data_IF_878329435798
#
_entry.id   IF_878329435798
#
_cell.length_a   1.000
_cell.length_b   1.000
_cell.length_c   1.000
_cell.angle_alpha   90.00
_cell.angle_beta   90.00
_cell.angle_gamma   90.00
#
_symmetry.space_group_name_H-M   'P 1'
#
loop_
_entity.id
_entity.type
_entity.pdbx_description
1 polymer ?
#
# COMPACT_ATOMS: atom_id res chain seq x y z
N UNK A 1 -39.25 18.35 3.66
CA UNK A 1 -38.27 17.99 2.77
C UNK A 1 -37.56 17.42 3.50
N UNK A 2 -37.58 16.26 3.58
CA UNK A 2 -36.33 15.59 4.70
C UNK A 2 -35.45 14.67 4.17
N UNK A 3 -34.46 15.05 4.34
CA UNK A 3 -33.50 14.06 3.73
C UNK A 3 -33.34 12.42 4.20
N UNK A 4 -32.91 11.51 3.52
CA UNK A 4 -33.56 10.23 3.77
C UNK A 4 -32.19 9.69 4.12
N UNK A 5 -32.26 9.61 5.47
CA UNK A 5 -30.86 9.34 6.43
C UNK A 5 -30.70 7.70 6.25
N UNK A 6 -30.26 7.99 4.94
CA UNK A 6 -29.61 6.44 4.15
C UNK A 6 -29.32 6.24 2.66
N UNK A 7 -27.99 5.98 2.75
CA UNK A 7 -26.84 5.90 1.94
C UNK A 7 -26.55 7.40 1.49
N UNK A 8 -25.18 7.72 1.39
CA UNK A 8 -24.70 9.18 0.58
C UNK A 8 -25.32 9.23 -0.50
N UNK A 9 -24.90 10.60 -0.57
CA UNK A 9 -24.81 10.99 -2.00
C UNK A 9 -24.24 10.53 -3.45
N UNK A 10 -24.10 10.89 -4.76
CA UNK A 10 -23.69 9.90 -5.71
C UNK A 10 -21.99 10.40 -5.61
N UNK A 11 -21.89 11.52 -5.24
CA UNK A 11 -20.35 12.64 -5.28
C UNK A 11 -19.19 11.47 -4.16
N UNK A 12 -20.58 11.34 -3.07
CA UNK A 12 -19.31 10.49 -1.57
C UNK A 12 -19.37 9.33 -1.79
N UNK A 13 -20.35 8.30 -2.96
CA UNK A 13 -20.10 7.08 -3.25
C UNK A 13 -18.77 7.39 -4.54
N UNK A 14 -18.87 8.17 -5.05
CA UNK A 14 -17.77 8.03 -5.93
C UNK A 14 -16.04 8.22 -5.78
N UNK A 15 -16.45 8.97 -4.04
CA UNK A 15 -14.79 9.22 -3.76
C UNK A 15 -14.81 8.35 -2.40
N UNK A 16 -15.41 7.35 -2.53
CA UNK A 16 -15.57 6.43 -1.15
C UNK A 16 -14.40 6.09 -0.50
N UNK A 17 -13.11 6.41 0.96
CA UNK A 17 -12.47 5.84 1.04
C UNK A 17 -11.94 4.58 1.01
N UNK A 18 -10.65 4.28 0.81
CA UNK A 18 -9.84 3.05 0.35
C UNK A 18 -8.58 2.88 1.40
N UNK A 19 -7.92 3.74 1.32
CA UNK A 19 -6.66 3.58 1.50
C UNK A 19 -5.99 3.64 2.89
N UNK A 20 -7.25 4.42 3.57
CA UNK A 20 -6.83 3.97 5.53
C UNK A 20 -6.66 2.36 5.95
N UNK A 21 -7.38 1.65 4.72
CA UNK A 21 -7.40 -0.02 5.20
C UNK A 21 -5.36 -0.18 4.57
N UNK A 22 -5.67 -0.06 3.62
CA UNK A 22 -4.12 -0.36 3.21
C UNK A 22 -3.00 0.34 4.12
N UNK A 23 -3.05 1.07 4.78
CA UNK A 23 -2.18 2.07 5.37
C UNK A 23 -2.06 0.97 6.91
N UNK A 24 -3.40 0.77 7.11
CA UNK A 24 -3.38 0.34 8.67
C UNK A 24 -2.86 -1.37 8.69
N UNK A 25 -3.28 -2.04 7.09
CA UNK A 25 -2.70 -3.12 7.14
C UNK A 25 -0.99 -3.12 6.68
N UNK A 26 -0.42 -2.22 6.88
CA UNK A 26 0.89 -2.24 6.43
C UNK A 26 1.99 -1.99 7.37
N UNK A 27 0.73 -0.83 8.23
CA UNK A 27 1.23 -0.76 9.73
C UNK A 27 1.14 -2.04 10.82
N UNK A 28 -0.05 -2.72 10.36
CA UNK A 28 -0.12 -3.96 11.36
C UNK A 28 1.06 -4.78 10.95
N UNK A 29 1.18 -5.06 9.67
CA UNK A 29 2.42 -6.25 9.66
C UNK A 29 3.97 -5.39 9.91
N UNK A 30 4.02 -4.04 9.80
CA UNK A 30 5.36 -3.46 10.70
C UNK A 30 5.46 -3.42 11.99
N UNK A 31 4.59 -3.67 12.37
CA UNK A 31 4.38 -3.49 13.97
C UNK A 31 4.32 -5.35 14.36
N UNK A 32 3.83 -6.36 13.86
CA UNK A 32 3.85 -7.64 13.96
C UNK A 32 5.64 -7.78 13.48
N UNK A 33 5.99 -7.56 13.14
CA UNK A 33 7.24 -8.04 12.42
C UNK A 33 8.20 -7.85 13.37
N UNK A 34 8.55 -6.65 13.74
CA UNK A 34 9.16 -5.82 14.58
C UNK A 34 9.01 -6.07 16.24
N UNK A 35 8.18 -6.18 16.26
CA UNK A 35 7.53 -6.80 18.05
C UNK A 35 8.08 -8.26 18.02
N UNK A 36 8.07 -9.33 17.10
CA UNK A 36 8.46 -10.75 17.05
C UNK A 36 10.06 -10.92 17.01
N UNK A 37 10.70 -9.65 16.05
CA UNK A 37 11.93 -10.34 15.76
C UNK A 37 12.75 -9.78 17.00
N UNK A 38 11.91 -8.51 17.62
CA UNK A 38 12.66 -7.98 19.09
C UNK A 38 12.71 -9.56 20.28
N UNK A 39 11.50 -9.73 20.52
CA UNK A 39 11.17 -10.84 21.74
C UNK A 39 11.99 -11.57 21.42
N UNK A 40 12.14 -12.45 19.95
CA UNK A 40 13.15 -13.46 19.24
C UNK A 40 14.51 -13.48 19.63
N UNK A 41 15.05 -11.96 19.13
CA UNK A 41 15.79 -11.44 20.17
C UNK A 41 16.40 -11.65 21.22
N UNK A 42 15.85 -11.38 22.19
CA UNK A 42 15.88 -11.24 23.69
C UNK A 42 15.88 -12.34 23.96
N UNK A 43 15.05 -13.44 23.60
CA UNK A 43 15.09 -14.70 24.27
C UNK A 43 16.11 -15.46 23.62
N UNK A 44 16.46 -15.45 21.84
CA UNK A 44 18.06 -16.09 22.39
C UNK A 44 19.29 -15.70 22.47
N UNK A 45 19.07 -14.19 22.93
CA UNK A 45 20.81 -13.47 23.55
C UNK A 45 20.68 -14.26 24.97
N UNK A 46 19.23 -14.24 25.62
CA UNK A 46 19.15 -15.26 27.24
C UNK A 46 19.44 -16.42 26.90
N UNK A 47 18.93 -17.40 26.04
CA UNK A 47 19.58 -18.60 25.54
C UNK A 47 21.05 -18.51 25.63
N UNK A 48 21.66 -17.39 25.03
CA UNK A 48 23.48 -17.82 24.61
C UNK A 48 24.11 -17.15 25.57
N UNK A 49 24.04 -16.61 26.81
CA UNK A 49 24.68 -16.39 28.08
C UNK A 49 25.40 -17.69 28.85
N UNK A 50 26.48 -17.36 29.72
CA UNK A 50 27.10 -18.62 30.04
C UNK A 50 26.95 -18.59 31.40
N UNK A 51 25.60 -17.86 31.56
CA UNK A 51 25.30 -17.45 33.57
C UNK A 51 24.55 -18.73 33.45
N UNK A 52 24.46 -19.35 35.07
CA UNK A 52 24.01 -20.64 35.37
C UNK A 52 23.78 -20.11 36.91
N UNK A 53 22.81 -21.58 37.09
CA UNK A 53 21.40 -20.85 38.50
C UNK A 53 20.54 -20.43 38.21
N UNK A 54 19.59 -21.06 39.03
CA UNK A 54 18.11 -20.47 39.44
C UNK A 54 17.38 -18.68 38.50
N UNK A 55 18.19 -18.00 38.85
CA UNK A 55 18.18 -16.59 38.11
C UNK A 55 18.21 -16.76 36.18
N UNK A 56 19.02 -17.91 36.21
CA UNK A 56 19.53 -17.70 34.52
C UNK A 56 18.13 -18.92 34.22
N UNK A 57 17.70 -19.79 34.54
CA UNK A 57 16.96 -20.29 34.27
C UNK A 57 15.29 -19.90 34.03
N UNK A 58 15.35 -18.94 35.18
CA UNK A 58 14.17 -18.02 35.15
C UNK A 58 13.90 -17.15 34.31
N UNK A 59 15.30 -16.74 34.01
CA UNK A 59 15.54 -15.49 32.52
C UNK A 59 15.04 -16.11 31.23
N UNK A 60 15.43 -17.65 31.28
CA UNK A 60 14.90 -18.26 29.42
C UNK A 60 13.80 -18.59 29.67
N UNK A 61 13.15 -18.54 30.73
CA UNK A 61 11.30 -19.38 30.71
C UNK A 61 10.79 -17.66 30.60
N UNK A 62 10.90 -16.84 30.68
CA UNK A 62 10.24 -15.58 31.02
C UNK A 62 10.22 -15.19 29.78
N UNK A 63 11.56 -14.96 29.48
CA UNK A 63 12.04 -14.62 27.37
C UNK A 63 11.57 -15.38 26.50
N UNK A 64 11.04 -16.72 26.95
CA UNK A 64 10.33 -17.72 25.92
C UNK A 64 8.62 -17.49 25.85
N UNK A 65 8.30 -17.21 27.31
CA UNK A 65 7.01 -16.91 26.90
C UNK A 65 6.62 -15.61 26.90
N UNK A 66 7.80 -14.17 26.83
CA UNK A 66 7.02 -13.36 26.37
C UNK A 66 7.41 -13.79 24.58
N UNK A 67 8.22 -13.92 24.34
CA UNK A 67 8.46 -14.86 22.69
C UNK A 67 7.01 -15.36 21.94
N UNK A 68 6.07 -16.47 23.14
CA UNK A 68 5.38 -17.13 22.58
C UNK A 68 3.99 -16.16 22.59
N UNK A 69 3.88 -15.25 23.40
CA UNK A 69 2.77 -14.35 23.71
C UNK A 69 2.87 -13.36 22.56
N UNK A 70 4.18 -12.49 22.10
CA UNK A 70 4.52 -11.57 21.04
C UNK A 70 3.88 -12.45 20.19
N UNK A 71 4.36 -13.42 19.37
CA UNK A 71 4.11 -14.36 18.33
C UNK A 71 2.65 -14.23 18.24
N UNK A 72 1.78 -14.94 19.20
CA UNK A 72 0.20 -14.79 18.82
C UNK A 72 0.03 -13.31 18.64
N UNK A 73 0.54 -12.46 19.45
CA UNK A 73 0.00 -11.35 18.83
C UNK A 73 0.55 -10.71 17.11
N UNK A 74 1.50 -10.80 16.68
CA UNK A 74 1.84 -11.00 15.84
C UNK A 74 1.25 -11.59 14.95
N UNK A 75 0.65 -12.60 14.94
CA UNK A 75 0.02 -13.49 14.11
C UNK A 75 -1.58 -12.97 14.12
N UNK A 76 -1.90 -12.86 15.02
CA UNK A 76 -3.43 -11.88 15.00
C UNK A 76 -3.20 -10.20 14.37
N UNK A 77 -2.02 -9.43 14.27
CA UNK A 77 -2.23 -8.06 13.65
C UNK A 77 -1.60 -8.96 11.97
N UNK A 78 -1.13 -9.49 11.80
CA UNK A 78 -0.93 -9.98 10.58
C UNK A 78 -2.39 -10.35 9.86
N UNK A 79 -3.20 -11.27 10.77
CA UNK A 79 -4.76 -11.62 10.30
C UNK A 79 -5.53 -10.62 9.89
N UNK A 80 -5.27 -9.09 11.12
CA UNK A 80 -6.51 -8.08 11.13
C UNK A 80 -5.62 -7.02 9.49
N UNK A 81 -4.42 -6.97 9.06
CA UNK A 81 -3.69 -6.41 7.71
C UNK A 81 -4.10 -7.34 6.39
N UNK A 82 -4.75 -8.73 6.51
CA UNK A 82 -4.77 -9.92 5.58
C UNK A 82 -6.52 -9.32 5.58
N UNK A 83 -7.27 -9.25 6.54
CA UNK A 83 -8.47 -8.76 6.33
C UNK A 83 -8.91 -7.19 5.92
N UNK A 84 -7.86 -6.07 6.38
CA UNK A 84 -7.91 -5.13 5.52
C UNK A 84 -7.27 -4.93 4.39
N UNK A 85 -6.82 -5.56 3.87
CA UNK A 85 -6.60 -5.50 2.10
C UNK A 85 -7.42 -6.18 1.50
N UNK A 86 -7.96 -7.48 1.93
CA UNK A 86 -9.18 -8.11 1.17
C UNK A 86 -10.71 -6.79 1.38
N UNK A 87 -10.41 -6.43 2.47
CA UNK A 87 -11.45 -5.25 2.64
C UNK A 87 -11.91 -3.81 1.39
N UNK A 88 -10.22 -3.48 1.61
CA UNK A 88 -9.84 -2.33 0.55
C UNK A 88 -9.95 -2.34 -1.17
N UNK A 89 -9.74 -4.34 -1.49
CA UNK A 89 -10.02 -4.69 -2.59
C UNK A 89 -11.54 -4.99 -2.77
N UNK A 90 -12.31 -4.90 -2.11
CA UNK A 90 -13.80 -5.62 -2.53
C UNK A 90 -14.61 -3.99 -2.18
N UNK A 91 -13.99 -3.10 -1.14
CA UNK A 91 -14.66 -1.78 -1.55
C UNK A 91 -14.37 -0.98 -2.92
N UNK A 92 -13.53 -0.94 -3.01
CA UNK A 92 -12.82 -0.59 -4.43
C UNK A 92 -13.74 -1.15 -5.27
N UNK A 93 -13.73 -2.43 -5.57
CA UNK A 93 -14.99 -3.17 -6.75
C UNK A 93 -16.22 -2.95 -6.68
N UNK A 94 -17.04 -2.11 -5.16
CA UNK A 94 -18.10 -2.18 -5.03
C UNK A 94 -18.27 -0.87 -5.14
N UNK A 95 -16.99 -0.01 -5.23
CA UNK A 95 -16.91 2.09 -5.80
C UNK A 95 -16.92 1.73 -7.21
N UNK A 96 -16.70 0.92 -7.94
CA UNK A 96 -16.30 0.95 -9.35
C UNK A 96 -17.79 0.34 -9.97
N UNK A 97 -18.54 -0.86 -9.38
CA UNK A 97 -19.52 -1.30 -9.63
C UNK A 97 -20.92 0.03 -9.75
N UNK A 98 -20.63 0.73 -8.45
CA UNK A 98 -21.71 2.42 -8.60
C UNK A 98 -21.02 3.35 -9.70
N UNK A 99 -19.90 3.45 -9.92
CA UNK A 99 -19.10 4.29 -10.91
C UNK A 99 -19.78 4.13 -12.37
N UNK A 100 -19.71 2.28 -12.72
CA UNK A 100 -20.24 2.03 -13.90
C UNK A 100 -21.63 2.46 -14.52
N UNK A 101 -22.61 1.88 -13.31
CA UNK A 101 -24.01 1.75 -13.19
C UNK A 101 -24.42 3.84 -13.57
N UNK A 102 -23.51 4.70 -12.88
CA UNK A 102 -23.60 5.70 -12.99
C UNK A 102 -23.47 6.31 -14.50
N UNK A 103 -22.28 5.99 -14.73
CA UNK A 103 -22.24 6.03 -16.18
C UNK A 103 -22.58 5.77 -17.50
N UNK A 104 -23.04 4.35 -17.53
CA UNK A 104 -24.03 3.73 -18.62
C UNK A 104 -25.50 4.56 -18.06
N UNK A 105 -26.20 4.73 -17.41
CA UNK A 105 -27.38 5.77 -16.83
C UNK A 105 -26.76 7.25 -17.67
N UNK A 106 -25.76 7.74 -17.77
CA UNK A 106 -25.54 8.87 -18.52
C UNK A 106 -25.21 8.45 -20.10
N UNK A 107 -24.23 7.43 -20.03
CA UNK A 107 -23.95 7.25 -21.80
C UNK A 107 -25.55 6.79 -22.49
N UNK A 108 -26.67 6.44 -21.48
CA UNK A 108 -28.07 6.04 -22.15
C UNK A 108 -29.04 7.51 -22.31
N UNK A 109 -27.96 8.91 -21.99
CA UNK A 109 -28.75 9.99 -22.13
C UNK A 109 -29.64 10.33 -21.31
N UNK A 110 -29.51 9.82 -19.69
CA UNK A 110 -29.85 10.14 -18.07
C UNK A 110 -28.89 10.95 -17.46
N UNK A 111 -30.03 11.94 -16.96
CA UNK A 111 -28.35 12.55 -15.72
C UNK A 111 -28.96 11.97 -14.81
N UNK A 112 -27.74 11.67 -13.77
CA UNK A 112 -27.90 10.95 -12.23
C UNK A 112 -27.73 12.65 -11.23
N UNK A 113 -28.86 12.51 -10.64
CA UNK A 113 -28.34 13.72 -9.52
C UNK A 113 -28.02 13.18 -8.56
N UNK A 114 -27.55 14.16 -7.29
CA UNK A 114 -27.06 13.62 -6.05
C UNK A 114 -27.49 12.34 -5.02
N UNK A 115 -28.77 12.42 -5.26
CA UNK A 115 -30.12 11.91 -4.08
C UNK A 115 -30.14 10.23 -5.14
N UNK A 116 -29.19 10.33 -5.68
CA UNK A 116 -29.26 8.88 -6.70
C UNK A 116 -30.88 8.75 -7.37
N UNK A 117 -31.28 10.11 -7.91
CA UNK A 117 -32.20 9.89 -9.09
C UNK A 117 -31.86 9.99 -10.19
N UNK A 118 -32.18 9.69 -11.16
CA UNK A 118 -32.12 9.39 -12.68
C UNK A 118 -33.03 10.47 -13.42
N UNK A 119 -32.97 11.09 -14.04
CA UNK A 119 -33.67 11.77 -14.80
C UNK A 119 -33.83 12.19 -16.48
N UNK A 120 -34.77 11.81 -17.12
CA UNK A 120 -34.30 12.04 -18.53
C UNK A 120 -34.27 13.47 -19.27
N UNK A 121 -33.59 13.66 -20.13
CA UNK A 121 -33.02 14.99 -20.46
C UNK A 121 -33.47 15.31 -21.94
N UNK A 122 -33.95 14.19 -22.53
CA UNK A 122 -34.69 14.00 -24.32
C UNK A 122 -35.88 14.85 -23.75
N UNK A 123 -36.34 16.06 -24.86
CA UNK A 123 -37.29 16.93 -25.16
C UNK A 123 -38.05 16.28 -25.86
N UNK A 124 -39.36 16.01 -26.08
CA UNK A 124 -40.27 15.33 -27.45
C UNK A 124 -40.59 13.78 -27.55
N UNK A 125 -41.21 13.27 -28.50
CA UNK A 125 -41.53 12.12 -28.56
C UNK A 125 -43.08 11.86 -28.49
N UNK A 126 -43.24 10.60 -28.55
CA UNK A 126 -44.55 10.46 -28.39
C UNK A 126 -45.12 10.29 -26.79
N UNK A 127 -46.23 10.09 -25.92
CA UNK A 127 -46.98 9.98 -25.10
C UNK A 127 -46.43 8.10 -24.17
N UNK A 128 -46.31 7.51 -25.34
CA UNK A 128 -45.72 6.32 -24.69
C UNK A 128 -44.01 5.62 -25.00
N UNK A 129 -43.37 6.54 -25.71
CA UNK A 129 -42.50 6.96 -25.74
C UNK A 129 -41.78 7.47 -24.41
N UNK A 130 -42.20 8.51 -23.86
CA UNK A 130 -41.97 9.35 -22.54
C UNK A 130 -42.35 8.29 -21.29
N UNK A 131 -43.85 7.12 -21.23
CA UNK A 131 -43.30 6.57 -20.56
C UNK A 131 -42.48 5.30 -20.58
N UNK A 132 -42.00 4.75 -21.73
CA UNK A 132 -40.75 3.85 -21.45
C UNK A 132 -39.77 4.50 -20.97
N UNK A 133 -39.20 5.74 -21.47
CA UNK A 133 -37.94 6.64 -20.74
C UNK A 133 -37.97 6.79 -19.36
N UNK A 134 -39.32 7.04 -19.04
CA UNK A 134 -39.29 7.03 -17.06
C UNK A 134 -39.37 6.10 -16.74
N UNK A 135 -40.33 4.56 -17.00
CA UNK A 135 -39.87 2.95 -16.51
C UNK A 135 -38.36 2.85 -16.48
N UNK A 136 -37.51 3.31 -17.89
CA UNK A 136 -36.12 3.34 -17.65
C UNK A 136 -35.31 3.64 -16.83
N UNK A 137 -35.62 5.08 -16.72
CA UNK A 137 -35.00 5.98 -15.06
C UNK A 137 -35.47 5.39 -14.17
N UNK A 138 -36.48 5.44 -14.10
CA UNK A 138 -37.20 3.77 -12.65
C UNK A 138 -35.89 2.82 -12.62
N UNK A 139 -35.85 2.05 -13.07
CA UNK A 139 -34.77 0.99 -13.02
C UNK A 139 -33.60 0.97 -13.23
N UNK A 140 -33.19 2.35 -13.41
CA UNK A 140 -31.33 2.38 -13.82
C UNK A 140 -31.31 3.26 -12.28
N UNK A 141 -31.87 4.00 -11.65
CA UNK A 141 -32.22 4.58 -10.27
C UNK A 141 -32.10 4.02 -9.23
N UNK A 142 -32.99 2.57 -9.63
CA UNK A 142 -33.07 1.23 -8.82
C UNK A 142 -31.95 0.22 -8.24
N UNK A 143 -31.42 0.59 -9.83
CA UNK A 143 -29.70 -0.17 -9.95
C UNK A 143 -28.60 0.07 -9.03
N UNK A 144 -28.65 1.80 -9.53
CA UNK A 144 -27.55 2.41 -8.99
C UNK A 144 -27.81 2.89 -7.22
N UNK A 145 -29.28 2.92 -6.81
CA UNK A 145 -29.35 2.69 -4.92
C UNK A 145 -29.24 1.46 -4.65
N UNK A 146 -29.47 0.45 -5.42
CA UNK A 146 -29.13 -1.51 -4.66
C UNK A 146 -27.79 -1.38 -4.39
N UNK A 147 -26.93 -0.96 -6.09
CA UNK A 147 -24.86 -0.93 -5.72
C UNK A 147 -24.67 -0.20 -4.66
N UNK A 148 -25.18 1.29 -4.63
CA UNK A 148 -25.19 1.63 -3.14
C UNK A 148 -25.10 1.23 -2.08
N UNK A 149 -26.14 0.81 -1.54
CA UNK A 149 -26.62 0.01 -0.31
C UNK A 149 -25.53 -1.30 -0.51
N UNK A 150 -25.57 -1.64 -1.41
CA UNK A 150 -24.30 -2.84 -1.31
C UNK A 150 -22.99 -2.74 -0.80
N UNK A 151 -22.10 -1.02 -1.32
CA UNK A 151 -20.92 -0.61 -0.95
C UNK A 151 -20.93 -0.40 0.54
N UNK A 152 -22.09 0.30 1.22
CA UNK A 152 -22.35 0.56 2.29
C UNK A 152 -22.13 -0.49 3.77
N UNK A 153 -23.04 -1.99 3.06
CA UNK A 153 -23.34 -3.04 3.81
C UNK A 153 -22.62 -3.83 3.56
N UNK A 154 -21.37 -3.42 2.86
CA UNK A 154 -19.98 -3.95 2.72
C UNK A 154 -18.90 -3.33 3.52
N UNK A 155 -19.00 -2.07 3.61
CA UNK A 155 -18.11 -1.06 4.56
C UNK A 155 -17.93 -1.75 5.82
N UNK A 156 -19.57 -1.41 6.48
CA UNK A 156 -19.94 -2.03 7.39
C UNK A 156 -19.37 -3.43 8.27
N UNK A 157 -19.56 -4.29 6.65
CA UNK A 157 -19.18 -5.82 7.16
C UNK A 157 -17.48 -6.13 7.39
N UNK A 158 -16.66 -4.80 6.68
CA UNK A 158 -15.10 -5.06 6.71
C UNK A 158 -14.94 -3.87 8.04
N UNK A 159 -15.97 -3.10 8.17
CA UNK A 159 -15.32 -2.74 9.97
C UNK A 159 -15.44 -3.54 10.82
N UNK A 160 -16.65 -4.34 11.24
CA UNK A 160 -16.96 -5.78 12.04
C UNK A 160 -15.76 -6.39 12.19
N UNK A 161 -15.39 -7.00 11.10
CA UNK A 161 -14.73 -8.09 10.51
C UNK A 161 -13.08 -7.36 11.27
N UNK A 162 -12.19 -5.86 10.96
CA UNK A 162 -11.76 -5.70 11.60
C UNK A 162 -11.64 -5.56 13.21
N UNK A 163 -13.02 -4.84 13.60
CA UNK A 163 -12.89 -4.70 14.98
C UNK A 163 -12.71 -5.96 15.61
N UNK A 164 -13.51 -7.31 14.94
CA UNK A 164 -13.49 -8.77 15.30
C UNK A 164 -11.56 -8.81 15.50
N UNK A 165 -10.85 -8.94 14.75
CA UNK A 165 -9.52 -9.02 13.96
C UNK A 165 -8.79 -8.62 15.22
N UNK A 166 -9.04 -6.97 15.49
CA UNK A 166 -8.16 -6.69 16.53
C UNK A 166 -8.40 -6.43 18.26
N UNK A 167 -9.45 -6.95 18.51
CA UNK A 167 -10.19 -7.27 19.56
C UNK A 167 -9.12 -7.55 20.91
N UNK A 168 -8.27 -8.52 20.57
CA UNK A 168 -7.46 -9.93 21.38
C UNK A 168 -6.09 -8.80 21.69
N UNK A 169 -6.00 -8.33 21.06
CA UNK A 169 -3.89 -7.56 20.87
C UNK A 169 -3.76 -7.10 22.18
N UNK A 170 -4.35 -6.26 22.68
CA UNK A 170 -4.43 -5.45 24.08
C UNK A 170 -4.57 -6.34 25.06
N UNK A 171 -5.48 -7.77 25.03
CA UNK A 171 -5.15 -8.30 26.82
C UNK A 171 -3.86 -9.68 26.72
N UNK A 172 -3.08 -9.61 25.80
CA UNK A 172 -2.00 -10.43 25.66
C UNK A 172 -0.88 -10.06 26.54
N UNK A 173 -0.33 -9.11 26.84
CA UNK A 173 0.18 -8.52 27.83
C UNK A 173 -0.13 -8.00 28.98
N UNK A 174 0.39 -8.98 30.47
CA UNK A 174 0.08 -8.46 31.41
C UNK A 174 0.72 -7.46 32.00
N UNK A 175 -0.54 -6.39 32.49
CA UNK A 175 0.31 -5.50 32.86
C UNK A 175 0.92 -5.16 34.17
N UNK A 176 1.29 -6.14 34.72
CA UNK A 176 2.53 -6.31 35.44
C UNK A 176 2.93 -8.29 35.43
N UNK A 177 3.80 -8.23 35.74
CA UNK A 177 4.07 -9.96 36.38
C UNK A 177 3.70 -9.78 37.94
N UNK A 178 2.58 -10.66 38.05
CA UNK A 178 2.45 -10.71 39.46
C UNK A 178 3.68 -11.73 40.58
N UNK A 179 4.59 -10.99 41.01
CA UNK A 179 5.10 -11.64 42.11
C UNK A 179 4.73 -12.30 42.70
N UNK A 180 3.78 -13.27 42.89
CA UNK A 180 3.18 -14.50 43.01
C UNK A 180 3.73 -15.58 44.08
N UNK A 181 4.92 -14.72 45.39
CA UNK A 181 5.67 -15.59 46.16
C UNK A 181 5.75 -14.82 47.71
N UNK A 182 5.72 -15.72 48.93
CA UNK A 182 5.82 -14.78 49.87
C UNK A 182 7.72 -14.39 49.69
N UNK A 183 8.16 -13.42 50.42
CA UNK A 183 9.49 -13.27 50.50
C UNK A 183 10.47 -14.05 50.87
N UNK A 184 11.72 -15.08 50.30
CA UNK A 184 12.40 -15.71 50.62
C UNK A 184 13.53 -14.85 50.74
N UNK A 185 14.26 -14.37 51.97
CA UNK A 185 15.63 -13.74 52.30
C UNK A 185 16.75 -14.32 51.05
N UNK A 186 16.91 -13.61 50.35
CA UNK A 186 17.58 -13.31 49.52
C UNK A 186 18.27 -11.95 49.56
N UNK A 187 19.53 -11.89 50.14
CA UNK A 187 20.46 -10.63 50.00
C UNK A 187 20.62 -10.07 48.79
N UNK A 188 19.84 -10.63 47.62
CA UNK A 188 20.59 -9.67 46.26
C UNK A 188 19.29 -8.47 45.90
N UNK A 189 19.83 -7.53 46.71
CA UNK A 189 18.65 -6.74 46.30
C UNK A 189 18.60 -6.22 44.75
N UNK A 190 17.52 -6.47 44.17
CA UNK A 190 16.99 -5.47 42.98
C UNK A 190 17.63 -3.65 43.47
N UNK A 191 18.50 -3.25 42.81
CA UNK A 191 18.14 -1.88 42.72
C UNK A 191 17.40 -1.38 41.89
N UNK A 192 16.16 -1.08 42.57
CA UNK A 192 14.67 -0.32 42.86
C UNK A 192 14.72 0.96 42.42
N UNK A 193 13.99 1.28 41.19
CA UNK A 193 14.70 2.94 41.06
C UNK A 193 12.85 3.45 40.81
N UNK A 194 12.29 3.34 41.80
CA UNK A 194 11.35 3.79 42.27
C UNK A 194 10.92 5.55 41.68
N UNK A 195 11.09 6.07 40.67
CA UNK A 195 10.10 6.98 39.75
C UNK A 195 9.31 6.82 39.13
N UNK A 196 8.03 6.39 39.67
CA UNK A 196 7.19 6.16 38.47
C UNK A 196 6.97 7.56 38.40
N UNK A 197 6.84 8.36 37.54
CA UNK A 197 6.59 9.66 36.94
C UNK A 197 5.06 9.17 36.00
N UNK A 198 3.95 9.69 37.34
CA UNK A 198 2.56 10.20 36.59
C UNK A 198 2.74 10.84 35.33
N UNK A 199 1.82 10.67 34.32
CA UNK A 199 2.28 10.83 32.61
C UNK A 199 1.80 12.41 33.13
N UNK A 200 2.78 13.63 32.75
CA UNK A 200 2.92 14.72 32.75
C UNK A 200 1.46 14.84 31.81
N UNK A 201 0.94 16.19 31.85
CA UNK A 201 -0.09 17.06 31.16
C UNK A 201 0.56 16.98 28.85
N UNK A 202 0.07 16.36 28.16
CA UNK A 202 0.51 16.40 27.01
C UNK A 202 1.63 17.78 27.44
N UNK A 203 2.68 17.87 26.46
CA UNK A 203 3.67 18.76 26.96
C UNK A 203 3.20 19.91 25.40
N UNK A 204 3.38 21.06 25.32
CA UNK A 204 3.99 21.63 23.99
C UNK A 204 4.72 20.91 23.56
N UNK A 205 4.91 20.82 22.08
CA UNK A 205 6.20 20.30 21.22
C UNK A 205 7.32 21.20 21.96
N UNK A 206 8.55 20.62 21.82
CA UNK A 206 9.80 21.21 22.06
C UNK A 206 10.89 20.95 21.01
N UNK A 207 11.36 21.55 20.28
CA UNK A 207 12.62 21.09 19.62
C UNK A 207 13.64 19.89 20.19
N UNK A 208 14.18 18.87 19.31
CA UNK A 208 15.14 18.07 20.18
C UNK A 208 16.43 18.54 20.62
N UNK A 209 16.52 18.10 21.85
CA UNK A 209 18.14 18.29 22.29
C UNK A 209 19.36 17.55 21.15
N UNK A 210 20.13 18.58 21.51
CA UNK A 210 21.22 17.86 20.64
C UNK A 210 21.80 16.70 20.67
N UNK A 211 22.78 15.88 20.28
CA UNK A 211 23.15 16.75 18.87
C UNK A 211 22.11 16.46 17.74
N UNK A 212 21.10 17.52 17.23
CA UNK A 212 20.96 17.76 15.71
C UNK A 212 21.40 19.01 14.86
N UNK A 213 21.72 18.78 13.67
CA UNK A 213 22.70 20.13 12.80
C UNK A 213 21.59 20.95 13.06
N UNK A 214 21.82 22.47 13.56
CA UNK A 214 21.16 23.61 13.76
C UNK A 214 22.07 24.49 12.49
N UNK A 215 21.03 25.26 11.87
CA UNK A 215 21.09 25.85 10.93
C UNK A 215 19.83 26.49 10.30
N UNK A 216 19.87 27.63 9.51
CA UNK A 216 18.85 27.78 8.90
C UNK A 216 19.04 27.31 7.19
N UNK A 217 18.06 26.80 6.63
CA UNK A 217 18.21 26.41 5.09
C UNK A 217 18.77 27.61 4.78
N UNK A 218 19.60 26.96 3.31
CA UNK A 218 19.94 28.71 2.70
C UNK A 218 18.92 28.84 1.62
N UNK A 219 18.06 27.73 0.80
CA UNK A 219 16.85 27.76 0.28
C UNK A 219 15.73 26.96 0.60
N UNK A 220 14.72 26.68 0.19
CA UNK A 220 13.70 25.52 0.06
C UNK A 220 14.30 24.65 -0.64
N UNK A 221 14.09 23.40 0.60
CA UNK A 221 14.51 22.23 0.37
C UNK A 221 16.20 22.37 -0.13
N UNK A 222 16.95 23.12 0.63
CA UNK A 222 18.47 23.27 0.70
C UNK A 222 19.06 22.89 1.98
N UNK A 223 20.01 22.38 2.11
CA UNK A 223 20.81 22.02 3.45
C UNK A 223 21.31 23.57 4.28
N UNK A 224 21.05 23.53 5.29
CA UNK A 224 22.59 24.76 6.02
C UNK A 224 23.31 24.24 5.64
N UNK A 225 24.53 25.08 5.67
CA UNK A 225 25.58 25.63 5.30
C UNK A 225 26.90 24.03 5.59
N UNK A 226 27.59 23.98 4.78
CA UNK A 226 28.71 22.68 5.25
C UNK A 226 27.71 21.40 5.61
N UNK A 227 26.52 20.88 5.79
CA UNK A 227 25.72 19.80 5.71
C UNK A 227 25.43 19.48 4.83
N UNK A 228 25.86 17.88 4.40
CA UNK A 228 26.07 17.44 2.72
C UNK A 228 24.95 15.95 2.92
N UNK A 229 24.25 15.65 2.07
CA UNK A 229 23.86 14.10 2.10
C UNK A 229 24.77 13.00 2.01
N UNK A 230 24.51 11.92 2.64
CA UNK A 230 25.26 10.60 2.31
C UNK A 230 25.66 10.08 0.93
N UNK A 231 26.45 10.60 0.03
CA UNK A 231 26.64 10.18 -1.37
C UNK A 231 28.03 10.60 -1.73
N UNK A 232 28.53 9.54 -1.91
CA UNK A 232 29.92 9.56 -2.56
C UNK A 232 30.41 10.28 -3.66
N UNK A 233 30.83 11.77 -3.79
CA UNK A 233 30.96 12.61 -4.67
C UNK A 233 30.29 14.04 -4.82
N UNK A 234 30.51 14.77 -5.50
CA UNK A 234 30.19 16.13 -5.97
C UNK A 234 28.56 16.19 -6.08
N UNK A 235 27.79 17.17 -5.33
CA UNK A 235 26.37 17.38 -5.62
C UNK A 235 26.21 18.71 -6.22
N UNK A 236 25.35 18.86 -7.19
CA UNK A 236 25.27 19.74 -7.94
C UNK A 236 23.73 20.63 -7.84
N UNK A 237 23.65 21.76 -7.13
CA UNK A 237 22.31 22.30 -6.71
C UNK A 237 21.58 22.68 -8.42
N UNK A 238 20.21 22.31 -7.80
CA UNK A 238 19.27 22.53 -9.33
C UNK A 238 17.84 22.54 -8.91
N UNK A 239 16.93 23.09 -9.88
CA UNK A 239 15.60 22.84 -9.83
C UNK A 239 15.04 21.83 -9.31
N UNK A 240 14.06 21.93 -8.44
CA UNK A 240 13.13 20.89 -7.43
C UNK A 240 12.45 19.86 -8.39
N UNK A 241 13.02 18.34 -8.97
CA UNK A 241 12.11 18.16 -9.99
C UNK A 241 10.66 18.07 -9.38
N UNK A 242 9.77 18.63 -8.40
CA UNK A 242 8.42 18.82 -8.33
C UNK A 242 7.85 20.04 -9.18
N UNK A 243 7.21 20.23 -9.89
CA UNK A 243 6.66 21.37 -10.42
C UNK A 243 6.36 22.71 -9.68
N UNK A 244 5.22 22.37 -8.73
CA UNK A 244 5.16 23.27 -7.76
C UNK A 244 6.06 23.29 -6.60
N UNK A 245 7.43 22.54 -6.71
CA UNK A 245 8.46 23.42 -5.34
C UNK A 245 9.44 24.36 -6.73
N UNK A 246 9.36 23.60 -7.53
CA UNK A 246 10.07 24.54 -8.70
C UNK A 246 9.87 26.10 -9.06
N UNK A 247 8.54 26.02 -8.90
CA UNK A 247 7.95 27.35 -9.45
C UNK A 247 7.85 28.28 -8.39
N UNK A 248 7.98 27.78 -6.87
CA UNK A 248 8.13 28.70 -5.85
C UNK A 248 9.41 28.93 -5.74
N UNK A 249 10.37 28.17 -6.79
CA UNK A 249 11.92 28.67 -6.72
C UNK A 249 12.89 27.91 -5.40
N UNK A 250 12.01 26.35 -5.41
CA UNK A 250 12.21 25.58 -4.38
C UNK A 250 13.34 24.98 -5.03
N UNK A 251 15.14 24.67 -4.47
CA UNK A 251 15.70 23.93 -5.24
C UNK A 251 16.30 22.31 -4.23
N UNK A 252 17.05 21.48 -4.96
CA UNK A 252 17.30 20.21 -4.41
C UNK A 252 18.75 20.33 -5.07
N UNK A 253 19.26 19.37 -3.92
CA UNK A 253 20.83 18.93 -4.30
C UNK A 253 21.00 17.77 -5.12
N UNK A 254 21.61 17.42 -6.61
CA UNK A 254 21.39 16.31 -7.54
C UNK A 254 22.83 15.63 -7.74
N UNK A 255 22.43 14.49 -7.25
CA UNK A 255 23.88 13.25 -7.16
C UNK A 255 23.75 13.38 -8.94
N UNK A 256 25.54 12.45 -8.78
CA UNK A 256 26.37 12.42 -10.15
C UNK A 256 25.32 10.95 -10.85
N UNK A 257 24.47 10.08 -10.45
CA UNK A 257 23.50 9.49 -10.71
C UNK A 257 21.69 10.07 -10.97
N UNK A 258 21.64 11.10 -10.71
CA UNK A 258 20.07 11.63 -11.00
C UNK A 258 19.69 11.42 -10.13
N UNK A 259 20.14 11.23 -9.29
CA UNK A 259 19.04 11.02 -7.86
C UNK A 259 18.94 12.24 -6.52
N UNK A 260 18.02 12.44 -6.48
CA UNK A 260 17.53 14.27 -5.88
C UNK A 260 17.42 13.90 -4.83
N UNK A 261 17.92 14.76 -3.69
CA UNK A 261 18.02 15.22 -2.61
C UNK A 261 17.57 16.50 -1.82
N UNK A 262 16.45 16.36 -1.21
CA UNK A 262 15.86 17.67 -0.10
C UNK A 262 16.30 17.93 1.57
N UNK A 263 16.88 18.87 1.82
CA UNK A 263 16.60 18.92 3.30
C UNK A 263 15.22 19.10 3.35
N UNK A 264 14.68 18.47 4.70
CA UNK A 264 13.76 18.78 5.38
C UNK A 264 14.57 18.74 6.72
N UNK A 265 13.90 20.68 7.49
CA UNK A 265 14.69 20.81 8.64
C UNK A 265 13.86 20.47 9.74
N UNK A 266 12.81 19.43 9.93
CA UNK A 266 12.20 18.68 10.83
C UNK A 266 11.42 19.81 12.03
N UNK A 267 10.27 20.73 11.26
CA UNK A 267 9.90 21.80 11.91
C UNK A 267 8.35 21.45 12.25
N UNK A 268 7.99 20.07 12.01
CA UNK A 268 6.85 19.66 12.84
C UNK A 268 7.00 18.88 13.96
N UNK A 269 5.85 18.53 14.80
CA UNK A 269 5.94 17.36 15.67
C UNK A 269 6.08 15.65 15.69
N UNK A 270 6.40 15.69 13.99
CA UNK A 270 6.41 14.56 13.69
C UNK A 270 7.66 13.82 12.69
N UNK A 271 8.45 14.78 12.39
CA UNK A 271 9.72 14.63 11.82
C UNK A 271 10.56 15.59 12.25
N UNK A 272 11.76 14.91 12.44
CA UNK A 272 13.05 15.35 12.77
C UNK A 272 13.67 15.65 11.86
N UNK A 273 14.45 16.34 11.56
CA UNK A 273 15.43 17.26 10.72
C UNK A 273 15.95 15.47 9.77
N UNK A 274 16.12 15.93 8.59
CA UNK A 274 16.11 14.33 7.15
C UNK A 274 16.32 14.61 6.06
N UNK A 275 17.02 14.00 5.10
CA UNK A 275 17.12 14.22 3.93
C UNK A 275 15.68 12.88 3.09
N UNK A 276 14.83 13.91 2.47
CA UNK A 276 14.18 13.04 1.12
C UNK A 276 15.09 13.14 0.22
N UNK A 277 14.90 11.65 -0.36
CA UNK A 277 15.81 10.87 -1.59
C UNK A 277 15.02 10.52 -2.28
N UNK A 278 15.10 10.88 -3.78
CA UNK A 278 14.63 10.10 -5.11
C UNK A 278 15.60 10.23 -5.82
N UNK A 279 15.52 8.50 -6.01
CA UNK A 279 16.09 7.97 -7.04
C UNK A 279 16.50 8.60 -8.80
N UNK A 280 14.77 8.97 -8.67
CA UNK A 280 14.55 9.12 -10.56
C UNK A 280 14.89 8.02 -11.61
N UNK A 281 15.36 7.24 -11.08
CA UNK A 281 15.23 5.70 -11.87
C UNK A 281 14.05 4.84 -12.55
N UNK A 282 13.21 5.47 -12.34
CA UNK A 282 11.66 4.44 -12.74
C UNK A 282 10.59 6.58 -13.12
N UNK A 283 9.43 5.80 -14.12
CA UNK A 283 8.68 6.70 -14.04
C UNK A 283 7.57 6.31 -12.35
N UNK A 284 7.77 7.45 -11.65
CA UNK A 284 7.44 7.30 -10.16
C UNK A 284 8.01 6.31 -9.62
N UNK A 285 9.59 6.73 -9.28
CA UNK A 285 10.41 6.10 -8.23
C UNK A 285 10.05 6.82 -7.11
N UNK A 286 10.30 6.12 -5.80
CA UNK A 286 9.57 6.70 -4.63
C UNK A 286 10.50 7.34 -3.77
N UNK A 287 9.54 8.61 -3.10
CA UNK A 287 10.67 9.08 -2.30
C UNK A 287 10.95 8.25 -0.93
N UNK A 288 11.85 8.61 -0.34
CA UNK A 288 12.31 7.82 0.81
C UNK A 288 13.15 8.74 1.54
N UNK A 289 12.24 8.61 3.26
CA UNK A 289 13.10 9.50 4.02
C UNK A 289 14.60 8.66 4.81
N UNK A 290 15.75 9.64 4.71
CA UNK A 290 17.21 9.57 5.36
C UNK A 290 17.84 9.99 6.16
N UNK A 291 17.85 9.29 7.40
CA UNK A 291 18.18 10.00 8.50
C UNK A 291 20.03 10.78 8.57
N UNK A 292 19.99 11.65 9.47
CA UNK A 292 21.51 12.72 9.41
C UNK A 292 21.52 12.34 10.37
N UNK A 293 23.37 11.63 10.35
CA UNK A 293 24.19 11.23 11.02
C UNK A 293 23.88 10.06 12.31
N UNK A 294 22.57 9.51 11.53
CA UNK A 294 22.01 8.09 12.17
C UNK A 294 21.02 7.86 12.59
N UNK A 295 20.24 9.37 12.41
CA UNK A 295 19.54 9.68 13.76
C UNK A 295 18.32 9.29 12.96
N UNK A 296 17.15 9.14 13.60
CA UNK A 296 15.95 8.65 13.26
C UNK A 296 15.02 10.15 12.31
N UNK A 297 14.20 9.73 11.67
CA UNK A 297 13.20 10.58 10.86
C UNK A 297 11.71 11.35 11.43
N UNK A 298 11.63 10.25 12.18
CA UNK A 298 10.45 10.76 13.13
C UNK A 298 10.54 10.47 14.51
N UNK A 299 9.81 11.50 14.93
CA UNK A 299 9.83 11.64 17.06
C UNK A 299 9.01 10.27 17.03
N UNK A 300 8.95 9.90 18.29
CA UNK A 300 8.00 8.53 19.13
C UNK A 300 7.02 9.04 19.29
N UNK A 301 6.45 10.33 18.98
CA UNK A 301 5.05 10.56 18.64
C UNK A 301 4.33 10.29 17.65
N UNK A 302 5.32 10.22 16.54
CA UNK A 302 4.92 9.48 15.23
C UNK A 302 5.04 7.91 15.40
N UNK A 303 3.95 6.77 15.53
CA UNK A 303 4.03 5.35 15.46
C UNK A 303 4.65 5.29 14.01
N UNK A 304 4.88 4.21 14.00
CA UNK A 304 6.38 3.88 13.30
C UNK A 304 6.18 4.28 11.66
N UNK A 305 6.82 4.47 10.34
CA UNK A 305 6.84 5.14 9.61
C UNK A 305 6.00 4.13 8.62
N UNK A 306 5.46 4.49 7.25
CA UNK A 306 5.06 4.29 6.29
C UNK A 306 5.94 3.14 5.59
N UNK A 307 6.15 2.19 4.87
CA UNK A 307 7.50 1.03 4.24
C UNK A 307 8.26 2.44 3.71
N UNK A 308 9.68 2.28 3.89
CA UNK A 308 10.71 2.92 3.26
C UNK A 308 12.03 3.83 3.94
N UNK A 309 12.17 2.87 5.04
CA UNK A 309 13.51 2.70 5.47
C UNK A 309 14.54 1.93 4.67
N UNK A 310 15.27 3.12 3.77
CA UNK A 310 16.40 2.39 2.83
C UNK A 310 17.18 3.14 4.05
N UNK A 311 17.61 2.18 4.51
CA UNK A 311 18.87 2.08 5.86
C UNK A 311 20.15 2.05 5.10
N UNK A 312 20.87 3.43 5.18
CA UNK A 312 21.64 3.64 3.70
C UNK A 312 21.60 4.04 2.34
N UNK A 313 21.82 4.66 1.99
CA UNK A 313 21.56 4.67 0.31
C UNK A 313 23.07 3.59 0.22
N UNK A 314 23.21 2.61 -0.89
CA UNK A 314 24.08 1.86 -0.78
C UNK A 314 25.32 2.17 -1.30
N UNK A 315 26.34 2.36 -0.61
CA UNK A 315 27.58 1.84 -0.71
C UNK A 315 28.07 0.73 -1.29
N UNK A 316 27.18 0.96 -2.78
CA UNK A 316 28.00 -0.13 -3.97
C UNK A 316 29.63 -0.61 -4.07
N UNK A 317 29.54 -1.65 -3.87
CA UNK A 317 30.73 -2.33 -4.37
C UNK A 317 30.90 -1.84 -5.65
N UNK A 318 31.81 -1.93 -6.38
CA UNK A 318 32.55 -1.84 -8.11
C UNK A 318 32.41 -3.54 -8.10
N UNK A 319 31.29 -4.15 -9.43
CA UNK A 319 31.38 -5.42 -9.68
C UNK A 319 33.09 -5.01 -10.69
N UNK A 320 33.67 -6.25 -10.78
CA UNK A 320 34.79 -5.67 -11.60
C UNK A 320 34.40 -5.90 -13.03
N UNK A 321 35.15 -4.91 -13.62
CA UNK A 321 34.56 -4.53 -14.81
C UNK A 321 34.94 -6.14 -15.86
N UNK A 322 34.02 -6.29 -16.23
CA UNK A 322 33.95 -7.20 -17.66
C UNK A 322 35.07 -6.54 -18.56
N UNK A 323 36.19 -7.83 -18.99
CA UNK A 323 36.73 -7.28 -20.12
C UNK A 323 35.66 -7.05 -21.17
N UNK A 324 37.04 -6.21 -22.33
CA UNK A 324 36.69 -5.54 -23.42
C UNK A 324 35.99 -6.69 -24.26
N UNK A 325 34.74 -7.19 -25.02
CA UNK A 325 34.48 -8.31 -25.94
C UNK A 325 34.85 -7.98 -27.29
N UNK A 326 35.86 -9.37 -27.56
CA UNK A 326 36.56 -8.75 -28.41
C UNK A 326 35.98 -8.54 -29.77
N UNK A 327 36.03 -7.99 -30.91
CA UNK A 327 35.18 -7.72 -32.17
C UNK A 327 34.61 -8.90 -33.08
N UNK A 328 33.59 -8.44 -33.54
CA UNK A 328 32.44 -9.95 -34.44
C UNK A 328 33.47 -10.47 -35.78
N UNK A 329 33.10 -11.81 -35.60
CA UNK A 329 33.81 -11.95 -36.68
C UNK A 329 33.10 -11.72 -38.22
N UNK A 330 33.64 -11.97 -39.15
CA UNK A 330 32.56 -11.28 -40.68
C UNK A 330 31.63 -12.46 -40.79
N UNK A 331 31.18 -12.32 -41.75
CA UNK A 331 29.60 -12.99 -42.34
C UNK A 331 30.95 -13.30 -43.63
N UNK A 332 30.68 -15.06 -43.67
CA UNK A 332 31.22 -15.61 -45.37
C UNK A 332 29.72 -16.50 -45.59
N UNK A 333 29.84 -16.71 -46.84
CA UNK A 333 28.72 -17.36 -47.08
C UNK A 333 28.86 -18.59 -47.61
N UNK A 334 27.52 -19.52 -47.67
CA UNK A 334 27.25 -20.89 -48.40
C UNK A 334 27.44 -21.97 -47.93
N UNK A 335 26.70 -23.41 -48.49
CA UNK A 335 25.59 -23.53 -49.81
C UNK A 335 24.80 -24.41 -48.70
N UNK A 336 23.59 -24.83 -49.73
CA UNK A 336 22.43 -25.18 -49.57
C UNK A 336 22.48 -27.13 -50.04
N UNK A 337 21.78 -28.20 -49.14
CA UNK A 337 21.35 -28.87 -49.77
C UNK A 337 20.20 -29.44 -48.48
N UNK A 338 18.89 -30.10 -48.77
CA UNK A 338 18.24 -30.66 -49.73
C UNK A 338 17.51 -31.85 -50.25
N UNK A 339 16.12 -31.67 -49.60
CA UNK A 339 14.71 -33.17 -49.52
C UNK A 339 14.41 -33.73 -48.43
N UNK A 340 13.06 -33.96 -48.14
CA UNK A 340 12.01 -34.04 -49.28
C UNK A 340 10.83 -35.37 -48.39
N UNK A 341 9.56 -34.92 -48.62
CA UNK A 341 8.50 -36.00 -48.41
C UNK A 341 8.42 -37.34 -47.61
N UNK A 342 6.94 -37.64 -47.21
CA UNK A 342 5.91 -37.11 -47.47
C UNK A 342 4.59 -38.80 -46.67
N UNK A 343 3.76 -38.32 -46.78
CA UNK A 343 2.55 -39.38 -46.78
C UNK A 343 1.06 -39.47 -45.26
N UNK A 344 0.07 -39.59 -45.65
CA UNK A 344 -0.94 -40.18 -45.16
C UNK A 344 -1.79 -41.15 -45.73
N UNK A 345 -3.19 -41.34 -45.88
CA UNK A 345 -3.97 -41.12 -44.14
C UNK A 345 -4.98 -42.21 -43.82
N UNK A 346 -5.56 -42.43 -43.10
CA UNK A 346 -7.19 -43.11 -42.57
C UNK A 346 -7.94 -42.82 -41.85
N UNK A 347 -8.65 -42.42 -41.07
CA UNK A 347 -10.49 -42.68 -41.57
C UNK A 347 -10.82 -43.71 -40.86
N UNK A 348 -12.55 -43.34 -40.11
CA UNK A 348 -12.79 -43.67 -39.23
C UNK A 348 -14.27 -44.35 -39.36
N UNK A 349 -15.80 -45.08 -38.89
CA UNK A 349 -15.97 -44.68 -37.36
C UNK A 349 -16.77 -46.37 -36.81
N UNK A 350 -18.01 -46.21 -36.52
CA UNK A 350 -18.14 -46.09 -34.96
C UNK A 350 -19.33 -47.05 -34.06
N UNK A 351 -19.53 -46.95 -32.39
CA UNK A 351 -20.97 -46.29 -32.31
C UNK A 351 -21.01 -45.86 -31.15
N UNK A 352 -21.87 -44.97 -30.88
CA UNK A 352 -23.20 -44.70 -29.97
C UNK A 352 -22.98 -44.56 -28.49
N UNK A 353 -23.53 -44.00 -27.51
CA UNK A 353 -24.65 -42.88 -27.95
C UNK A 353 -24.96 -41.49 -27.02
N UNK A 354 -25.57 -40.70 -27.25
CA UNK A 354 -26.83 -39.76 -27.22
C UNK A 354 -25.98 -38.64 -26.12
N UNK A 355 -26.48 -37.74 -25.95
CA UNK A 355 -27.13 -36.32 -27.05
C UNK A 355 -27.03 -35.13 -26.37
N UNK A 356 -26.84 -34.20 -27.06
CA UNK A 356 -27.49 -32.77 -27.84
C UNK A 356 -28.53 -31.51 -26.57
N UNK A 357 -27.81 -30.23 -26.62
CA UNK A 357 -28.39 -29.38 -27.87
C UNK A 357 -27.71 -28.44 -27.67
N UNK A 358 -27.15 -27.68 -28.60
CA UNK A 358 -26.57 -26.38 -28.94
C UNK A 358 -27.50 -25.99 -30.54
N UNK A 359 -28.28 -24.55 -30.68
CA UNK A 359 -28.70 -23.97 -31.99
C UNK A 359 -28.62 -22.97 -32.11
N UNK A 360 -27.65 -22.36 -32.93
CA UNK A 360 -27.30 -21.49 -33.92
C UNK A 360 -28.37 -21.86 -35.57
N UNK A 361 -28.25 -19.98 -36.39
CA UNK A 361 -28.64 -20.52 -37.43
C UNK A 361 -27.96 -19.16 -38.02
N UNK A 362 -26.78 -19.28 -38.99
CA UNK A 362 -26.77 -19.80 -40.00
C UNK A 362 -26.53 -18.18 -41.08
N UNK A 363 -25.88 -18.51 -41.37
CA UNK A 363 -25.71 -17.20 -42.79
C UNK A 363 -25.20 -17.94 -43.67
N UNK A 364 -25.47 -17.18 -45.30
CA UNK A 364 -25.02 -17.70 -46.68
C UNK A 364 -26.54 -18.72 -47.60
N UNK A 365 -26.79 -17.85 -48.34
CA UNK A 365 -26.59 -17.78 -49.90
C UNK A 365 -27.03 -16.86 -50.63
N UNK A 366 -26.60 -17.45 -52.00
CA UNK A 366 -25.90 -16.29 -53.40
C UNK A 366 -26.90 -15.48 -53.95
N UNK A 367 -26.39 -14.28 -54.72
CA UNK A 367 -26.83 -14.23 -55.65
C UNK A 367 -26.25 -12.92 -56.70
N UNK A 368 -25.70 -13.00 -57.66
CA UNK A 368 -24.74 -11.89 -58.78
C UNK A 368 -26.32 -10.83 -59.51
N UNK A 369 -26.12 -10.00 -59.81
CA UNK A 369 -26.83 -9.18 -60.86
C UNK A 369 -26.27 -9.40 -62.11
N UNK A 370 -26.99 -8.56 -62.93
CA UNK A 370 -26.69 -8.02 -64.07
C UNK A 370 -26.97 -6.21 -64.27
N UNK A 371 -26.15 -5.95 -65.54
CA UNK A 371 -26.40 -4.17 -65.62
C UNK A 371 -27.58 -4.05 -66.68
N UNK A 372 -27.08 -2.52 -67.21
CA UNK A 372 -28.14 -2.35 -68.58
C UNK A 372 -28.36 -1.04 -68.55
N UNK A 373 -27.82 -0.02 -68.93
CA UNK A 373 -28.47 1.28 -69.68
C UNK A 373 -29.40 2.43 -69.47
N UNK A 374 -29.33 3.57 -69.05
CA UNK A 374 -29.38 4.70 -70.25
C UNK A 374 -28.96 5.59 -69.40
#
# INVERSE_FOLDING_TARGET
>A
MAAVAGVPGASALLTWPTDHLTEAATHWETVAERSYALSHQVWRDAASVDWRGDGAAALRVATHADMETTSSAADQLQAAARVARNGASDLYAARSRVRYAIHDARAAGYQVGEDLSVTDRVSGGSTAQRAARQAQAQALAGDIRQRAAQLVALDQRVASKITAAVAGIGHNFPQRPALDGPPKDSHVHTVDNHTFKDDPAPQPWQPPPPPYPQGKPVGPGLPPEGLRPPVDGPVTVGPASKPSIEAKGGQSLWDKNGGEWRYDPGQDRYHYPHWDYNPHNAPNSRWGNVGINGLPTHTQAAAPPRSGTVGTPPVVPQPPTPAPKPPAPKLSEGPMIGGGSSFGPQVVPPTHAHQHWLGETNIEEWEEGPAGSH
#
